data_IF_493741546805
#
_entry.id   IF_493741546805
#
_cell.length_a   1.000
_cell.length_b   1.000
_cell.length_c   1.000
_cell.angle_alpha   90.00
_cell.angle_beta   90.00
_cell.angle_gamma   90.00
#
_symmetry.space_group_name_H-M   'P 1'
#
loop_
_entity.id
_entity.type
_entity.pdbx_description
1 polymer ?
#
# COMPACT_ATOMS: atom_id res chain seq x y z
N UNK A 1 -24.43 -19.53 -22.83
CA UNK A 1 -24.11 -19.45 -21.33
C UNK A 1 -23.34 -18.05 -21.33
N UNK A 2 -24.11 -17.19 -20.10
CA UNK A 2 -23.70 -15.90 -19.98
C UNK A 2 -22.89 -15.99 -18.73
N UNK A 3 -21.36 -15.10 -19.26
CA UNK A 3 -20.67 -14.90 -18.52
C UNK A 3 -20.50 -13.87 -17.37
N UNK A 4 -21.32 -14.16 -16.96
CA UNK A 4 -22.29 -12.54 -15.66
C UNK A 4 -20.94 -12.85 -14.67
N UNK A 5 -20.38 -11.79 -14.82
CA UNK A 5 -19.13 -11.64 -13.72
C UNK A 5 -19.85 -11.70 -12.11
N UNK A 6 -19.56 -12.26 -11.40
CA UNK A 6 -20.03 -12.33 -9.57
C UNK A 6 -20.24 -10.83 -9.52
N UNK A 7 -21.67 -10.73 -9.31
CA UNK A 7 -21.94 -9.35 -8.61
C UNK A 7 -21.42 -9.11 -7.37
N UNK A 8 -20.99 -8.52 -6.63
CA UNK A 8 -20.48 -8.40 -5.43
C UNK A 8 -21.47 -7.16 -4.37
N UNK A 9 -21.85 -7.16 -2.98
CA UNK A 9 -22.44 -6.76 -2.34
C UNK A 9 -21.63 -6.70 -0.95
N UNK A 10 -21.03 -5.89 -0.47
CA UNK A 10 -19.72 -5.22 0.55
C UNK A 10 -20.90 -4.55 1.53
N UNK A 11 -21.31 -5.43 2.99
CA UNK A 11 -21.69 -4.92 3.47
C UNK A 11 -21.05 -4.70 4.42
N UNK A 12 -21.64 -4.46 5.73
CA UNK A 12 -21.12 -4.47 7.30
C UNK A 12 -21.36 -5.67 7.71
N UNK A 13 -20.45 -6.20 9.00
CA UNK A 13 -20.67 -7.17 9.22
C UNK A 13 -21.82 -7.33 10.30
N UNK A 14 -22.69 -6.37 10.68
CA UNK A 14 -23.78 -6.56 11.29
C UNK A 14 -24.74 -6.45 10.40
N UNK A 15 -24.78 -5.94 9.50
CA UNK A 15 -25.84 -6.43 8.31
C UNK A 15 -26.05 -7.64 6.98
N UNK A 16 -24.87 -8.51 7.50
CA UNK A 16 -25.26 -8.85 6.77
C UNK A 16 -25.99 -10.16 6.78
N UNK A 17 -26.86 -11.07 7.69
CA UNK A 17 -28.04 -11.57 7.69
C UNK A 17 -29.17 -10.74 7.02
N UNK A 18 -29.12 -9.65 6.76
CA UNK A 18 -30.44 -9.05 6.35
C UNK A 18 -29.97 -9.02 4.80
N UNK A 19 -28.73 -8.27 4.77
CA UNK A 19 -28.55 -8.41 2.79
C UNK A 19 -28.82 -9.99 2.55
N UNK A 20 -28.48 -11.16 3.40
CA UNK A 20 -28.61 -12.57 2.72
C UNK A 20 -30.05 -12.69 2.02
N UNK A 21 -31.01 -12.29 3.54
CA UNK A 21 -32.23 -12.23 3.13
C UNK A 21 -33.14 -11.57 1.99
N UNK A 22 -32.27 -10.66 1.81
CA UNK A 22 -32.69 -9.62 0.52
C UNK A 22 -31.99 -9.62 -0.96
N UNK A 23 -30.71 -9.97 -0.44
CA UNK A 23 -30.39 -9.97 -2.09
C UNK A 23 -29.79 -11.22 -2.75
N UNK A 24 -30.24 -12.52 -1.79
CA UNK A 24 -29.01 -13.82 -2.13
C UNK A 24 -30.44 -13.98 -3.26
N UNK A 25 -31.85 -13.78 -3.56
CA UNK A 25 -32.45 -14.21 -4.57
C UNK A 25 -32.08 -13.66 -5.99
N UNK A 26 -31.46 -12.44 -6.08
CA UNK A 26 -30.56 -11.91 -7.00
C UNK A 26 -29.38 -12.33 -7.76
N UNK A 27 -29.00 -13.30 -7.37
CA UNK A 27 -27.96 -14.30 -7.66
C UNK A 27 -26.22 -13.31 -7.26
N UNK A 28 -26.30 -12.17 -6.27
CA UNK A 28 -25.28 -11.14 -5.69
C UNK A 28 -24.45 -12.06 -4.62
N UNK A 29 -22.66 -11.95 -5.08
CA UNK A 29 -22.70 -12.74 -3.79
C UNK A 29 -22.26 -11.77 -2.46
N UNK A 30 -22.86 -12.14 -1.38
CA UNK A 30 -22.61 -11.13 -0.02
C UNK A 30 -21.57 -11.54 0.52
N UNK A 31 -20.53 -10.50 1.08
CA UNK A 31 -19.18 -10.58 2.07
C UNK A 31 -19.55 -9.43 2.61
N UNK A 32 -18.18 -9.43 3.41
CA UNK A 32 -17.97 -8.30 4.31
C UNK A 32 -16.55 -6.81 4.22
N UNK A 33 -16.08 -8.26 2.93
CA UNK A 33 -15.32 -7.31 2.54
C UNK A 33 -14.49 -8.22 1.32
N UNK A 34 -13.61 -7.35 0.22
CA UNK A 34 -13.14 -7.77 -0.73
C UNK A 34 -11.69 -6.61 -1.31
N UNK A 35 -11.24 -7.28 -2.45
CA UNK A 35 -10.27 -6.55 -2.74
C UNK A 35 -10.81 -5.92 -4.20
N UNK A 36 -10.88 -4.04 -4.49
CA UNK A 36 -11.53 -3.44 -5.31
C UNK A 36 -10.28 -2.12 -5.89
N UNK A 37 -10.42 -2.20 -7.08
CA UNK A 37 -9.70 -1.35 -8.03
C UNK A 37 -8.08 -1.20 -7.04
N UNK A 38 -7.57 -2.66 -7.03
CA UNK A 38 -6.40 -2.66 -6.11
C UNK A 38 -5.89 -2.04 -4.53
N UNK A 39 -6.86 -1.55 -3.95
CA UNK A 39 -7.33 -1.68 -2.88
C UNK A 39 -8.33 -2.56 -2.15
N UNK A 40 -8.76 -2.53 -0.87
CA UNK A 40 -9.46 -3.27 -0.09
C UNK A 40 -10.82 -2.58 0.32
N UNK A 41 -11.91 -3.15 0.57
CA UNK A 41 -13.06 -2.13 1.13
C UNK A 41 -13.94 -3.65 1.90
N UNK A 42 -14.42 -2.66 3.14
CA UNK A 42 -14.93 -3.44 4.06
C UNK A 42 -14.39 -3.77 5.68
N UNK A 43 -14.47 -5.12 5.88
CA UNK A 43 -13.89 -5.73 6.95
C UNK A 43 -12.70 -5.35 7.06
N UNK A 44 -12.37 -4.72 9.10
CA UNK A 44 -10.49 -4.47 9.40
C UNK A 44 -9.36 -5.41 9.09
N UNK A 45 -10.57 -6.82 9.27
CA UNK A 45 -9.45 -8.00 9.45
C UNK A 45 -8.72 -7.93 8.50
N UNK A 46 -9.83 -8.27 6.99
CA UNK A 46 -8.99 -8.10 5.93
C UNK A 46 -8.48 -7.14 4.97
N UNK A 47 -8.76 -5.88 5.90
CA UNK A 47 -7.76 -4.88 5.08
C UNK A 47 -6.34 -5.31 5.59
N UNK A 48 -6.11 -5.10 6.98
CA UNK A 48 -5.03 -5.61 8.12
C UNK A 48 -4.26 -6.76 6.88
N UNK A 49 -4.83 -8.17 6.69
CA UNK A 49 -4.43 -9.29 5.81
C UNK A 49 -4.16 -8.63 4.16
N UNK A 50 -5.12 -8.10 3.70
CA UNK A 50 -4.04 -7.11 2.31
C UNK A 50 -3.31 -6.53 2.72
N UNK A 51 -2.94 -5.54 3.74
CA UNK A 51 -1.93 -4.81 3.56
C UNK A 51 -0.76 -5.37 3.91
N UNK A 52 -0.70 -6.93 5.13
CA UNK A 52 0.59 -7.47 5.54
C UNK A 52 0.91 -8.55 4.20
N UNK A 53 0.33 -9.10 3.18
CA UNK A 53 0.18 -10.28 1.98
C UNK A 53 1.51 -8.59 0.63
N UNK A 54 0.98 -6.80 1.03
CA UNK A 54 1.34 -6.39 0.22
C UNK A 54 2.82 -6.06 0.55
N UNK A 55 2.68 -5.87 2.01
CA UNK A 55 4.10 -5.57 2.76
C UNK A 55 4.98 -6.46 2.50
N UNK A 56 4.60 -7.71 2.54
CA UNK A 56 5.36 -9.00 2.48
C UNK A 56 6.42 -9.23 0.94
N UNK A 57 5.02 -8.96 -0.28
CA UNK A 57 5.45 -8.52 -1.49
C UNK A 57 6.81 -7.32 -1.57
N UNK A 58 6.43 -6.06 -0.75
CA UNK A 58 7.50 -5.20 -1.00
C UNK A 58 8.64 -5.73 -0.50
N UNK A 59 8.82 -6.29 0.72
CA UNK A 59 9.83 -6.59 1.63
C UNK A 59 10.82 -7.29 0.72
N UNK A 60 9.44 -8.81 0.12
CA UNK A 60 10.59 -9.39 -1.57
C UNK A 60 11.08 -8.20 -2.17
N UNK A 61 10.74 -7.58 -2.71
CA UNK A 61 10.81 -6.87 -3.96
C UNK A 61 12.38 -5.91 -3.52
N UNK A 62 12.25 -5.16 -2.23
CA UNK A 62 13.37 -4.79 -1.59
C UNK A 62 14.40 -5.62 -1.83
N UNK A 63 14.50 -6.62 -1.07
CA UNK A 63 15.32 -7.62 -1.08
C UNK A 63 16.18 -8.03 -2.64
N UNK A 64 15.33 -8.24 -3.36
CA UNK A 64 15.34 -8.17 -4.75
C UNK A 64 16.76 -7.19 -5.30
N UNK A 65 15.80 -5.82 -5.07
CA UNK A 65 16.91 -5.03 -5.55
C UNK A 65 17.86 -4.31 -4.49
N UNK A 66 17.84 -4.63 -3.14
CA UNK A 66 19.11 -4.65 -2.56
C UNK A 66 20.25 -5.68 -3.07
N UNK A 67 19.72 -6.93 -3.75
CA UNK A 67 20.73 -7.90 -4.06
C UNK A 67 21.70 -7.56 -5.53
N UNK A 68 20.77 -6.77 -6.02
CA UNK A 68 20.87 -5.80 -7.49
C UNK A 68 22.04 -4.86 -7.24
N UNK A 69 21.84 -4.12 -6.12
CA UNK A 69 22.61 -2.73 -5.60
C UNK A 69 24.16 -2.97 -5.42
N UNK A 70 24.59 -4.00 -4.92
CA UNK A 70 25.99 -4.30 -4.83
C UNK A 70 26.56 -4.45 -6.13
N UNK A 71 25.71 -4.75 -7.54
CA UNK A 71 26.55 -4.49 -8.61
C UNK A 71 26.30 -3.38 -9.53
N UNK A 72 24.70 -3.02 -9.65
CA UNK A 72 24.22 -1.83 -10.40
C UNK A 72 23.35 -1.06 -9.38
N UNK A 73 23.86 -0.77 -8.37
CA UNK A 73 23.28 0.58 -7.44
C UNK A 73 22.38 1.47 -8.14
N UNK A 74 22.63 2.17 -9.54
CA UNK A 74 21.86 3.30 -9.86
C UNK A 74 20.39 2.59 -10.44
N UNK A 75 20.79 1.78 -11.24
CA UNK A 75 19.52 0.57 -11.73
C UNK A 75 18.67 -0.04 -10.77
N UNK A 76 18.99 -0.23 -9.39
CA UNK A 76 18.19 -0.71 -8.36
C UNK A 76 17.81 0.52 -7.69
N UNK A 77 18.17 1.07 -7.49
CA UNK A 77 17.65 2.88 -7.02
C UNK A 77 16.75 2.95 -8.14
N UNK A 78 16.97 3.37 -9.26
CA UNK A 78 15.66 3.76 -10.30
C UNK A 78 14.42 2.49 -10.15
N UNK A 79 14.73 1.34 -10.22
CA UNK A 79 13.51 0.71 -9.76
C UNK A 79 13.25 0.77 -8.78
N UNK A 80 13.66 0.92 -7.73
CA UNK A 80 13.09 1.15 -6.46
C UNK A 80 11.97 2.49 -6.27
N UNK A 81 12.54 3.75 -6.78
CA UNK A 81 11.72 4.67 -7.00
C UNK A 81 10.63 5.38 -7.78
N UNK A 82 11.01 4.47 -8.68
CA UNK A 82 10.27 5.09 -10.53
C UNK A 82 9.21 3.38 -10.48
N UNK A 83 9.31 2.31 -9.77
CA UNK A 83 8.41 1.09 -9.62
C UNK A 83 8.21 1.11 -8.15
N UNK A 84 9.06 0.12 -7.29
CA UNK A 84 8.28 -0.44 -6.28
C UNK A 84 7.41 0.75 -5.20
N UNK A 85 8.12 1.71 -5.25
CA UNK A 85 7.96 3.03 -4.31
C UNK A 85 6.32 3.59 -4.82
N UNK A 86 6.17 3.21 -6.30
CA UNK A 86 4.94 3.76 -6.74
C UNK A 86 3.34 2.84 -6.59
N UNK A 87 4.46 1.54 -6.56
CA UNK A 87 2.91 0.85 -6.09
C UNK A 87 2.48 0.86 -4.60
N UNK A 88 3.39 0.91 -4.00
CA UNK A 88 3.05 1.55 -2.20
C UNK A 88 2.32 2.82 -2.21
N UNK A 89 2.93 3.37 -2.99
CA UNK A 89 2.35 4.74 -2.60
C UNK A 89 0.79 4.62 -3.44
N UNK A 90 0.50 4.46 -4.40
CA UNK A 90 -0.77 3.45 -4.76
C UNK A 90 -2.17 3.55 -3.56
N UNK A 91 -1.41 1.87 -2.95
CA UNK A 91 -2.18 1.50 -2.20
C UNK A 91 -2.14 2.92 -0.72
N UNK A 92 -1.17 3.29 -0.48
CA UNK A 92 -1.46 4.26 1.00
C UNK A 92 -2.43 5.32 0.02
N UNK A 93 -2.35 5.52 -0.90
CA UNK A 93 -4.11 6.57 -1.36
C UNK A 93 -5.03 5.97 -1.00
N UNK A 94 -5.45 4.73 -1.39
CA UNK A 94 -6.58 3.95 -1.23
C UNK A 94 -7.14 3.25 -0.11
N UNK A 95 -6.13 2.72 0.71
CA UNK A 95 -5.96 2.05 1.84
C UNK A 95 -5.83 2.57 2.95
N UNK A 96 -6.52 2.94 4.52
CA UNK A 96 -6.13 3.21 5.15
C UNK A 96 -5.12 2.10 6.00
N UNK A 97 -4.06 2.41 6.33
CA UNK A 97 -2.45 1.57 6.53
C UNK A 97 -1.78 2.02 8.04
N UNK A 98 -2.05 0.84 8.85
CA UNK A 98 -0.93 0.86 9.82
C UNK A 98 0.09 0.99 10.17
N UNK A 99 0.51 1.82 10.63
CA UNK A 99 1.99 1.86 10.55
C UNK A 99 2.83 1.04 11.20
N UNK A 100 2.01 0.08 11.97
CA UNK A 100 2.91 -0.94 12.17
C UNK A 100 3.19 -2.06 11.48
N UNK A 101 2.06 -2.03 10.89
CA UNK A 101 2.44 -3.10 9.25
C UNK A 101 3.34 -2.64 8.07
N UNK A 102 3.67 -1.37 8.62
CA UNK A 102 4.58 -0.65 7.53
C UNK A 102 6.40 -1.00 8.02
N UNK A 103 6.48 -1.27 9.52
CA UNK A 103 8.06 -1.92 10.07
C UNK A 103 8.88 -2.85 9.68
N UNK A 104 8.48 -3.91 9.07
CA UNK A 104 8.90 -4.63 8.67
C UNK A 104 9.75 -3.93 6.97
N UNK A 105 8.68 -3.01 6.24
CA UNK A 105 9.33 -2.33 4.94
C UNK A 105 10.59 -1.50 5.57
N UNK A 106 10.24 -0.77 6.07
CA UNK A 106 10.97 0.30 6.87
C UNK A 106 12.48 -0.18 7.08
N UNK A 107 12.19 -1.36 7.88
CA UNK A 107 13.68 -1.66 8.50
C UNK A 107 14.14 -2.36 7.01
N UNK A 108 13.79 -3.26 6.26
CA UNK A 108 14.50 -3.82 5.21
C UNK A 108 15.15 -2.53 4.08
N UNK A 109 14.41 -1.78 3.98
CA UNK A 109 15.01 -0.25 3.39
C UNK A 109 16.16 0.33 3.98
N UNK A 110 15.69 0.63 5.49
CA UNK A 110 16.53 0.61 6.46
C UNK A 110 18.22 0.21 6.62
N UNK A 111 18.09 -0.89 6.87
CA UNK A 111 19.09 -2.07 7.29
C UNK A 111 19.62 -2.93 6.32
N UNK A 112 18.91 -2.52 4.75
CA UNK A 112 19.53 -3.82 3.94
C UNK A 112 19.68 -2.64 2.50
N UNK A 113 18.89 -2.26 2.10
CA UNK A 113 18.83 -1.59 1.18
C UNK A 113 20.01 -0.20 0.81
N UNK A 114 19.66 0.46 1.81
CA UNK A 114 20.18 1.45 1.92
C UNK A 114 21.69 1.42 1.93
N UNK A 115 22.45 0.52 2.65
CA UNK A 115 23.50 0.01 2.87
C UNK A 115 24.06 0.03 1.64
N UNK A 116 23.23 -1.66 0.64
CA UNK A 116 23.54 -2.13 -0.45
C UNK A 116 23.48 -1.08 -1.19
N UNK A 117 22.93 0.10 -1.59
CA UNK A 117 23.12 1.43 -2.13
C UNK A 117 24.38 2.02 -2.05
N UNK A 118 24.93 2.60 -0.72
CA UNK A 118 25.76 3.23 -0.46
C UNK A 118 27.25 2.75 -0.36
N UNK A 119 27.00 1.55 -0.45
CA UNK A 119 28.55 0.42 -0.39
C UNK A 119 29.18 0.53 0.89
N UNK A 120 28.32 0.89 2.16
CA UNK A 120 28.74 0.67 3.17
C UNK A 120 27.92 0.63 4.41
N UNK A 121 27.87 0.50 5.55
CA UNK A 121 27.25 0.92 6.71
C UNK A 121 26.58 2.11 6.53
N UNK A 122 25.32 1.96 7.33
CA UNK A 122 24.66 3.69 7.77
C UNK A 122 23.81 3.69 8.90
N UNK A 123 24.08 4.71 9.70
CA UNK A 123 23.97 5.13 10.71
C UNK A 123 22.29 5.32 11.00
N UNK A 124 21.55 5.55 11.65
CA UNK A 124 20.11 6.02 11.94
C UNK A 124 20.10 7.55 11.42
N UNK A 125 20.73 7.94 11.71
CA UNK A 125 20.47 9.89 11.43
C UNK A 125 21.10 10.04 9.65
N UNK A 126 21.53 8.94 9.50
CA UNK A 126 22.01 8.58 7.53
C UNK A 126 20.77 8.20 7.32
N UNK A 127 20.11 6.93 7.99
CA UNK A 127 18.76 6.77 7.36
C UNK A 127 17.72 7.81 6.73
N UNK A 128 17.21 8.37 8.15
CA UNK A 128 16.77 9.57 7.95
C UNK A 128 16.64 10.44 7.10
N UNK A 129 18.23 10.87 6.77
CA UNK A 129 18.69 12.10 5.98
C UNK A 129 18.17 11.01 4.01
N UNK A 130 18.95 10.20 4.29
CA UNK A 130 18.71 9.46 3.18
C UNK A 130 17.18 9.10 2.14
N UNK A 131 16.36 8.74 3.56
CA UNK A 131 14.64 8.98 3.46
C UNK A 131 13.43 10.12 3.01
N UNK A 132 14.59 11.33 2.51
CA UNK A 132 14.32 12.19 2.47
C UNK A 132 14.12 12.43 0.82
N UNK A 133 13.04 13.50 0.30
CA UNK A 133 12.78 13.88 -0.95
C UNK A 133 14.29 14.56 -1.35
N UNK A 134 15.10 14.28 -2.70
CA UNK A 134 16.34 14.88 -3.87
C UNK A 134 16.02 16.30 -3.30
N UNK A 135 15.36 17.37 -3.26
CA UNK A 135 14.89 18.19 -3.37
C UNK A 135 15.27 18.59 -1.57
N UNK A 136 15.53 17.56 -0.62
CA UNK A 136 15.77 18.21 0.88
C UNK A 136 17.59 17.40 1.01
N UNK A 137 18.33 17.01 -0.18
CA UNK A 137 19.35 16.24 0.27
C UNK A 137 19.07 14.32 0.32
N UNK A 138 17.93 14.10 0.25
CA UNK A 138 17.85 12.94 0.46
C UNK A 138 17.86 11.83 -1.08
N UNK A 139 17.98 10.81 -0.44
CA UNK A 139 17.68 9.73 -2.11
C UNK A 139 17.19 9.53 -3.22
N UNK A 140 15.40 10.30 -2.78
CA UNK A 140 13.65 10.80 -3.08
C UNK A 140 13.59 8.89 -2.88
N UNK A 141 14.24 7.62 -2.21
CA UNK A 141 13.26 6.92 -1.65
C UNK A 141 12.72 7.44 0.11
N UNK A 142 11.65 7.37 -0.45
CA UNK A 142 10.28 8.23 0.95
C UNK A 142 10.00 7.27 1.74
N UNK A 143 10.32 7.68 2.81
CA UNK A 143 10.08 6.50 4.13
C UNK A 143 8.37 6.54 3.99
N UNK A 144 8.06 5.12 4.35
CA UNK A 144 6.62 4.17 4.22
C UNK A 144 5.91 5.04 4.96
N UNK A 145 6.18 4.99 6.34
CA UNK A 145 5.68 5.89 7.15
C UNK A 145 4.93 6.81 7.18
N UNK A 146 5.73 8.45 6.81
CA UNK A 146 5.10 9.29 6.64
C UNK A 146 4.69 9.64 5.25
N UNK A 147 4.96 8.43 4.34
CA UNK A 147 4.07 8.30 3.00
C UNK A 147 2.66 7.57 3.48
N UNK A 148 2.62 6.83 4.04
CA UNK A 148 1.42 6.09 5.04
C UNK A 148 0.73 7.18 5.54
N UNK A 149 1.12 7.62 6.59
CA UNK A 149 0.47 8.96 7.02
C UNK A 149 -0.37 10.41 6.53
N UNK A 150 0.64 10.51 5.35
CA UNK A 150 -0.37 11.70 4.51
C UNK A 150 -0.73 11.42 3.34
N UNK A 151 -0.54 10.05 2.53
CA UNK A 151 -1.22 9.82 1.01
C UNK A 151 -2.95 10.02 1.80
N UNK A 152 -3.34 8.97 2.11
CA UNK A 152 -4.71 8.48 2.58
C UNK A 152 -5.94 10.13 2.78
N UNK A 153 -5.17 10.31 3.89
CA UNK A 153 -6.03 12.17 3.88
C UNK A 153 -5.57 13.17 3.27
N UNK A 154 -5.07 12.79 1.88
CA UNK A 154 -4.68 14.12 1.07
C UNK A 154 -6.10 13.23 -0.09
N UNK A 155 -5.51 12.09 -0.07
CA UNK A 155 -6.22 11.58 -1.04
C UNK A 155 -8.23 11.48 -0.88
N UNK A 156 -8.59 11.78 0.00
CA UNK A 156 -9.95 11.39 0.98
C UNK A 156 -10.39 13.54 0.76
N UNK A 157 -9.10 13.94 1.01
CA UNK A 157 -9.47 15.70 1.16
C UNK A 157 -9.75 16.16 -0.58
N UNK A 158 -9.19 15.52 -1.37
CA UNK A 158 -9.32 15.97 -2.95
C UNK A 158 -10.32 15.86 -3.24
N UNK A 159 -11.03 13.90 -3.05
CA UNK A 159 -12.09 13.54 -3.38
C UNK A 159 -13.36 14.00 -2.69
N UNK A 160 -13.13 14.10 -1.80
CA UNK A 160 -14.44 15.34 -0.61
C UNK A 160 -15.61 15.54 -1.84
N UNK A 161 -15.16 16.61 -2.13
CA UNK A 161 -16.25 17.19 -3.45
C UNK A 161 -16.91 16.35 -3.98
N UNK A 162 -16.31 15.69 -5.21
CA UNK A 162 -16.94 14.61 -6.08
C UNK A 162 -17.86 13.61 -4.98
N UNK A 163 -17.41 13.02 -4.00
CA UNK A 163 -17.90 12.32 -3.35
C UNK A 163 -19.66 13.13 -2.87
N UNK A 164 -19.22 14.46 -2.37
CA UNK A 164 -20.28 14.71 -2.14
C UNK A 164 -20.90 15.27 -3.08
N UNK A 165 -20.89 15.32 -4.28
CA UNK A 165 -22.16 15.79 -5.73
C UNK A 165 -22.93 13.98 -5.87
N UNK A 166 -22.15 13.42 -5.64
CA UNK A 166 -23.11 11.66 -6.05
C UNK A 166 -24.08 11.45 -5.21
N UNK A 167 -23.68 12.23 -3.96
CA UNK A 167 -24.64 11.46 -2.71
C UNK A 167 -26.19 12.16 -2.50
N UNK A 168 -25.87 13.15 -3.35
CA UNK A 168 -27.69 14.27 -3.62
C UNK A 168 -28.13 14.69 -1.95
#
# INVERSE_FOLDING_TARGET
MSLLHPSFLVVKPELEQIARELFEPEGVQIVTGKRFLGGYVGDEGGRAAFLCEKVEGWVRGVRALTSAARNFPHTAHAAMTRSLQMEWDYVFRVVLTDECALSPLREAIAKELLPALLGGPVTPSEVDLMLLPARHGGTGIRDPLDRAAAAYPASRASTKVVSKSVQG
#
